data_IF_585576309922
#
_entry.id   IF_585576309922
#
_cell.length_a   1.000
_cell.length_b   1.000
_cell.length_c   1.000
_cell.angle_alpha   90.00
_cell.angle_beta   90.00
_cell.angle_gamma   90.00
#
_symmetry.space_group_name_H-M   'P 1'
#
loop_
_entity.id
_entity.type
_entity.pdbx_description
1 polymer ?
#
# COMPACT_ATOMS: atom_id res chain seq x y z
N UNK A 1 3.61 -4.61 17.79
CA UNK A 1 3.17 -5.54 16.92
C UNK A 1 3.52 -5.42 15.45
N UNK A 2 3.25 -5.91 14.25
CA UNK A 2 3.62 -5.42 13.00
C UNK A 2 2.41 -5.62 12.40
N UNK A 3 1.43 -4.76 11.82
CA UNK A 3 0.15 -4.31 10.59
C UNK A 3 0.74 -4.12 8.90
N UNK A 4 0.02 -4.56 8.33
CA UNK A 4 -0.08 -3.72 6.65
C UNK A 4 -1.47 -3.67 6.42
N UNK A 5 -0.90 -2.30 5.77
CA UNK A 5 -2.37 -1.40 5.34
C UNK A 5 -2.03 -1.56 3.69
N UNK A 6 -2.72 -2.00 2.59
CA UNK A 6 -3.13 -2.43 1.21
C UNK A 6 -4.01 -1.01 0.62
N UNK A 7 -3.83 -0.12 -0.01
CA UNK A 7 -4.43 1.09 0.01
C UNK A 7 -4.50 0.57 -1.80
N UNK A 8 -6.47 0.63 -1.73
CA UNK A 8 -7.10 0.06 -2.86
C UNK A 8 -8.11 1.64 -2.92
N UNK A 9 -7.82 2.48 -2.96
CA UNK A 9 -8.43 3.54 -2.72
C UNK A 9 -8.63 4.19 -4.48
N UNK A 10 -7.77 4.06 -5.17
CA UNK A 10 -8.09 4.44 -6.91
C UNK A 10 -9.22 4.13 -7.83
N UNK A 11 -10.14 4.64 -8.16
CA UNK A 11 -11.35 4.34 -8.67
C UNK A 11 -10.69 4.56 -10.30
N UNK A 12 -9.38 4.14 -10.83
CA UNK A 12 -8.67 4.40 -12.06
C UNK A 12 -9.43 5.21 -13.14
N UNK A 13 -9.84 5.98 -12.85
CA UNK A 13 -10.63 7.02 -13.52
C UNK A 13 -9.03 7.62 -14.68
N UNK A 14 -7.83 7.07 -14.88
CA UNK A 14 -7.20 6.80 -16.08
C UNK A 14 -7.28 6.28 -17.07
N UNK A 15 -7.75 4.78 -16.81
CA UNK A 15 -7.48 3.56 -17.42
C UNK A 15 -8.97 3.04 -18.09
N UNK A 16 -10.08 3.89 -18.17
CA UNK A 16 -11.51 4.11 -18.66
C UNK A 16 -11.92 2.76 -18.50
N UNK A 17 -11.79 1.75 -17.15
CA UNK A 17 -12.02 0.46 -17.41
C UNK A 17 -13.50 0.73 -16.58
N UNK A 18 -14.64 -0.15 -16.66
CA UNK A 18 -15.79 -0.11 -15.96
C UNK A 18 -15.59 -0.79 -14.61
N UNK A 19 -14.50 -1.27 -14.13
CA UNK A 19 -14.18 -1.52 -12.69
C UNK A 19 -12.75 -0.67 -12.56
N UNK A 20 -12.54 -0.82 -11.09
CA UNK A 20 -11.32 0.16 -10.53
C UNK A 20 -10.10 -0.89 -11.02
N UNK A 21 -9.12 -0.03 -11.10
CA UNK A 21 -7.82 -1.25 -12.32
C UNK A 21 -7.72 -2.34 -11.18
N UNK A 22 -7.51 -1.94 -9.65
CA UNK A 22 -6.25 -3.36 -9.02
C UNK A 22 -7.77 -4.17 -8.81
N UNK A 23 -8.92 -4.24 -9.90
CA UNK A 23 -9.93 -5.68 -10.08
C UNK A 23 -9.36 -6.49 -10.72
N UNK A 24 -8.67 -6.07 -11.95
CA UNK A 24 -8.08 -5.87 -13.25
C UNK A 24 -7.29 -7.21 -13.08
N UNK A 25 -7.39 -7.94 -13.86
CA UNK A 25 -6.51 -9.43 -14.34
C UNK A 25 -4.87 -9.38 -14.30
N UNK A 26 -3.87 -9.62 -14.27
CA UNK A 26 -2.58 -9.95 -14.87
C UNK A 26 -2.22 -10.84 -14.81
N UNK A 27 -1.81 -11.72 -15.71
CA UNK A 27 -1.55 -12.97 -15.56
C UNK A 27 -2.81 -14.11 -14.73
N UNK A 28 -4.10 -13.86 -15.49
CA UNK A 28 -5.33 -14.53 -14.66
C UNK A 28 -5.42 -14.14 -13.66
N UNK A 29 -4.96 -13.35 -12.71
CA UNK A 29 -5.12 -13.37 -11.22
C UNK A 29 -5.48 -11.90 -11.14
N UNK A 30 -6.55 -11.43 -10.01
CA UNK A 30 -6.68 -9.82 -9.70
C UNK A 30 -5.21 -9.12 -9.11
N UNK A 31 -5.00 -7.85 -9.35
CA UNK A 31 -4.04 -7.06 -9.22
C UNK A 31 -4.01 -7.11 -7.29
N UNK A 32 -5.39 -6.47 -7.27
CA UNK A 32 -5.19 -6.55 -5.86
C UNK A 32 -4.56 -8.18 -4.90
N UNK A 33 -5.51 -8.85 -5.35
CA UNK A 33 -4.79 -10.26 -4.89
C UNK A 33 -4.19 -10.72 -4.77
N UNK A 34 -3.12 -10.14 -5.93
CA UNK A 34 -1.65 -10.67 -5.75
C UNK A 34 -0.98 -9.35 -4.50
N UNK A 35 -1.15 -8.42 -4.59
CA UNK A 35 -0.59 -7.70 -4.08
C UNK A 35 -0.90 -7.84 -2.06
N UNK A 36 -2.03 -8.31 -1.86
CA UNK A 36 -2.27 -8.89 -0.57
C UNK A 36 -1.57 -10.16 0.13
N UNK A 37 -1.96 -11.35 -1.14
CA UNK A 37 -1.36 -12.19 -0.85
C UNK A 37 0.06 -12.26 -0.42
N UNK A 38 0.85 -11.52 -0.51
CA UNK A 38 2.72 -11.34 -0.48
C UNK A 38 2.44 -10.86 1.29
N UNK A 39 1.42 -10.14 1.95
CA UNK A 39 0.94 -9.60 3.04
C UNK A 39 0.66 -11.22 4.06
N UNK A 40 -0.77 -11.52 3.47
CA UNK A 40 -1.73 -12.80 4.17
C UNK A 40 -0.54 -14.06 4.17
N UNK A 41 -0.05 -14.15 3.34
CA UNK A 41 1.07 -15.44 3.74
C UNK A 41 2.16 -15.29 5.10
N UNK A 42 2.41 -14.06 5.49
CA UNK A 42 3.16 -13.88 6.80
C UNK A 42 2.48 -14.29 8.12
N UNK A 43 2.99 -15.11 8.75
CA UNK A 43 2.63 -15.40 9.96
C UNK A 43 3.34 -14.30 11.33
N UNK A 44 3.98 -13.35 10.76
CA UNK A 44 4.77 -12.16 11.46
C UNK A 44 4.12 -10.83 11.67
N UNK A 45 2.83 -11.08 10.95
CA UNK A 45 1.78 -10.00 10.65
C UNK A 45 0.40 -10.43 11.80
N UNK A 46 0.13 -9.26 12.56
CA UNK A 46 -1.19 -9.03 13.22
C UNK A 46 -2.34 -8.73 12.95
N UNK A 47 -2.32 -7.81 12.09
CA UNK A 47 -3.15 -7.96 10.72
C UNK A 47 -2.78 -7.13 9.38
N UNK A 48 -3.74 -7.83 8.24
CA UNK A 48 -3.76 -6.85 7.14
C UNK A 48 -4.66 -6.33 6.60
N UNK A 49 -4.71 -5.10 6.77
CA UNK A 49 -6.11 -4.34 6.45
C UNK A 49 -5.88 -3.99 5.03
N UNK A 50 -6.85 -3.79 4.37
CA UNK A 50 -6.94 -3.70 2.80
C UNK A 50 -8.08 -2.40 2.92
N UNK A 51 -7.79 -1.12 2.34
CA UNK A 51 -8.85 -0.76 2.08
C UNK A 51 -9.50 -0.09 0.57
N UNK A 52 -10.52 -0.08 1.13
CA UNK A 52 -11.11 0.17 -0.77
C UNK A 52 -12.56 1.31 -1.00
N UNK A 53 -12.85 1.59 -2.02
CA UNK A 53 -13.63 2.95 -1.98
C UNK A 53 -14.78 2.12 -1.52
N UNK A 54 -15.94 2.41 -0.61
CA UNK A 54 -17.25 1.92 0.37
C UNK A 54 -17.80 1.20 -0.60
N UNK A 55 -18.33 1.23 -1.74
CA UNK A 55 -18.96 0.80 -2.56
C UNK A 55 -18.43 -0.54 -3.24
N UNK A 56 -17.13 -1.11 -3.09
CA UNK A 56 -16.51 -1.68 -3.42
C UNK A 56 -16.05 -2.71 -2.23
N UNK A 57 -16.46 -2.44 -0.62
CA UNK A 57 -16.22 -3.02 0.58
C UNK A 57 -16.65 -4.61 0.51
N UNK A 58 -17.88 -4.86 -0.18
CA UNK A 58 -17.83 -6.06 -0.21
C UNK A 58 -17.83 -6.88 -1.36
N UNK A 59 -17.42 -6.64 -2.36
CA UNK A 59 -16.84 -7.03 -3.51
C UNK A 59 -15.19 -7.22 -3.37
N UNK A 60 -14.64 -6.92 -2.00
CA UNK A 60 -13.43 -7.25 -2.27
C UNK A 60 -13.34 -7.95 -1.15
N UNK A 61 -14.39 -8.04 -0.19
CA UNK A 61 -14.27 -9.23 0.92
C UNK A 61 -14.39 -10.64 0.16
N UNK A 62 -15.02 -10.37 -0.73
CA UNK A 62 -15.79 -11.83 -1.19
C UNK A 62 -14.22 -12.10 -2.34
N UNK A 63 -14.12 -11.31 -2.96
CA UNK A 63 -12.87 -11.72 -3.70
C UNK A 63 -11.93 -12.28 -3.28
N UNK A 64 -11.51 -11.75 -1.84
CA UNK A 64 -10.59 -12.29 -0.98
C UNK A 64 -10.72 -13.38 -0.42
N UNK A 65 -11.93 -13.73 -0.02
CA UNK A 65 -12.28 -14.84 0.48
C UNK A 65 -12.27 -15.94 -0.79
N UNK A 66 -12.36 -15.65 -2.02
CA UNK A 66 -12.19 -16.60 -3.24
C UNK A 66 -10.77 -17.41 -3.09
N UNK A 67 -9.94 -16.57 -2.77
CA UNK A 67 -8.45 -16.60 -2.95
C UNK A 67 -7.71 -17.36 -0.96
N UNK A 68 -8.85 -17.30 -0.53
CA UNK A 68 -8.71 -18.14 0.60
C UNK A 68 -8.06 -17.01 2.08
N UNK A 69 -8.28 -15.63 1.27
CA UNK A 69 -7.82 -14.50 2.73
C UNK A 69 -9.20 -13.78 2.91
N UNK A 70 -9.48 -14.47 4.29
CA UNK A 70 -10.57 -14.51 4.94
C UNK A 70 -10.22 -13.95 6.82
N UNK A 71 -11.29 -13.79 7.35
CA UNK A 71 -10.42 -13.81 8.72
C UNK A 71 -10.26 -15.42 9.10
N UNK A 72 -9.13 -15.51 9.26
CA UNK A 72 -8.42 -16.93 9.26
C UNK A 72 -7.24 -16.39 10.22
N UNK A 73 -5.76 -17.14 10.20
CA UNK A 73 -5.01 -17.09 11.41
C UNK A 73 -4.35 -16.02 10.94
N UNK A 74 -4.35 -15.28 9.62
CA UNK A 74 -3.88 -14.26 9.73
C UNK A 74 -5.15 -13.26 9.19
N UNK A 75 -5.34 -12.26 10.50
CA UNK A 75 -6.79 -11.90 9.86
C UNK A 75 -6.48 -10.77 8.76
N UNK A 76 -7.04 -10.70 7.26
CA UNK A 76 -7.56 -9.77 6.34
C UNK A 76 -8.75 -9.04 6.45
N UNK A 77 -8.55 -8.18 7.00
CA UNK A 77 -9.76 -6.84 7.18
C UNK A 77 -9.78 -5.95 6.17
N UNK A 78 -11.12 -5.85 5.45
CA UNK A 78 -11.76 -5.24 4.56
C UNK A 78 -12.51 -4.01 5.12
N UNK A 79 -11.66 -2.75 4.93
CA UNK A 79 -12.29 -1.36 4.95
C UNK A 79 -12.75 -0.45 4.10
N UNK A 80 -13.73 0.55 4.21
CA UNK A 80 -13.81 1.65 3.67
C UNK A 80 -12.43 2.69 3.93
N UNK A 81 -11.97 3.03 2.73
CA UNK A 81 -10.91 3.99 2.26
C UNK A 81 -12.21 5.20 2.79
N UNK A 82 -11.23 6.55 2.98
CA UNK A 82 -11.39 7.92 3.20
C UNK A 82 -11.60 8.80 1.71
N UNK A 83 -11.48 10.03 1.61
CA UNK A 83 -12.22 10.51 0.58
C UNK A 83 -10.44 11.21 -0.15
N UNK A 84 -9.57 11.21 0.99
CA UNK A 84 -8.03 11.11 0.49
C UNK A 84 -6.93 9.73 0.92
N UNK A 85 -6.05 10.31 0.04
CA UNK A 85 -5.39 9.25 0.71
C UNK A 85 -4.48 8.99 2.13
N UNK A 86 -4.51 10.17 3.13
CA UNK A 86 -4.76 10.26 3.60
C UNK A 86 -5.79 10.23 5.41
N UNK A 87 -6.72 10.31 4.40
CA UNK A 87 -8.23 9.73 5.40
C UNK A 87 -8.38 8.64 4.89
N UNK A 88 -7.99 7.39 4.18
CA UNK A 88 -7.65 6.26 3.90
C UNK A 88 -6.76 5.69 4.86
N UNK A 89 -5.36 6.05 4.86
CA UNK A 89 -4.56 5.71 6.10
C UNK A 89 -5.00 6.51 7.92
N UNK A 90 -5.68 7.40 8.05
CA UNK A 90 -6.45 7.80 9.33
C UNK A 90 -7.45 6.86 10.11
N UNK A 91 -8.42 6.31 8.79
CA UNK A 91 -9.34 4.99 9.28
C UNK A 91 -8.78 3.82 8.92
N UNK A 92 -7.15 3.11 8.31
CA UNK A 92 -6.30 2.48 8.84
C UNK A 92 -6.14 2.60 10.70
N UNK A 93 -5.43 3.69 10.85
CA UNK A 93 -4.80 3.83 12.17
C UNK A 93 -6.07 3.64 13.18
N UNK A 94 -6.90 4.23 13.17
CA UNK A 94 -8.49 4.30 13.58
C UNK A 94 -8.55 2.78 14.16
N UNK A 95 -8.81 1.99 12.53
CA UNK A 95 -9.35 0.79 13.51
C UNK A 95 -8.06 -0.36 14.33
N UNK A 96 -6.73 -0.03 14.22
CA UNK A 96 -5.52 -0.43 14.62
C UNK A 96 -5.54 -0.15 16.13
N UNK A 97 -6.03 1.21 16.63
CA UNK A 97 -5.89 1.88 18.00
C UNK A 97 -7.53 1.46 18.68
N UNK A 98 -8.36 1.12 17.97
CA UNK A 98 -9.43 0.19 18.61
C UNK A 98 -9.40 -0.92 18.90
N UNK A 99 -9.01 -2.00 18.15
CA UNK A 99 -8.78 -3.28 18.07
C UNK A 99 -7.34 -4.18 18.76
N UNK A 100 -6.36 -3.52 18.85
CA UNK A 100 -4.86 -3.82 18.99
C UNK A 100 -4.46 -2.41 19.69
N UNK A 101 -3.48 -2.86 21.11
CA UNK A 101 -2.68 -2.47 22.01
C UNK A 101 -1.67 -2.15 21.59
N UNK A 102 -1.38 -0.49 20.63
CA UNK A 102 -0.68 -0.31 20.05
C UNK A 102 0.23 0.23 20.87
N UNK A 103 1.74 0.08 20.81
CA UNK A 103 2.92 0.44 21.50
C UNK A 103 3.59 1.42 20.66
N UNK A 104 4.81 2.03 21.40
CA UNK A 104 5.98 2.67 20.43
C UNK A 104 6.75 1.38 19.99
N UNK A 105 6.58 0.27 19.43
CA UNK A 105 7.17 -0.39 19.28
C UNK A 105 6.23 -1.40 17.87
N UNK A 106 5.21 -0.58 17.77
CA UNK A 106 4.26 -1.06 16.72
C UNK A 106 4.86 -0.22 15.52
N UNK A 107 4.53 -1.19 14.36
CA UNK A 107 5.06 -1.29 13.06
C UNK A 107 3.89 -1.27 11.97
N UNK A 108 3.63 -0.20 11.52
CA UNK A 108 2.65 -0.04 9.79
C UNK A 108 3.27 0.23 8.95
N UNK A 109 3.13 -0.53 8.19
CA UNK A 109 3.14 -0.61 6.60
C UNK A 109 2.32 -0.56 5.80
N UNK A 110 2.62 0.47 4.73
CA UNK A 110 1.07 1.20 3.82
C UNK A 110 1.95 0.24 2.39
N UNK A 111 0.92 -0.26 1.65
CA UNK A 111 1.45 -0.43 0.23
C UNK A 111 0.26 -0.08 -0.32
N UNK A 112 0.89 0.50 -2.17
CA UNK A 112 -0.30 0.38 -3.11
C UNK A 112 -0.78 -1.06 -3.70
N UNK A 113 -1.83 -0.94 -4.01
CA UNK A 113 -2.84 -2.29 -4.54
C UNK A 113 -2.22 -2.38 -5.78
N UNK A 114 -2.04 -1.28 -6.44
CA UNK A 114 -1.34 -1.25 -7.95
C UNK A 114 0.42 -1.79 -8.17
N UNK A 115 0.80 -2.31 -7.03
CA UNK A 115 2.19 -2.66 -7.45
C UNK A 115 2.20 -4.09 -7.11
N UNK A 116 1.68 -5.03 -7.56
CA UNK A 116 1.81 -6.72 -7.48
C UNK A 116 2.90 -7.17 -7.29
N UNK A 117 4.01 -6.68 -7.90
CA UNK A 117 5.03 -7.44 -7.66
C UNK A 117 6.18 -7.13 -6.58
N UNK A 118 5.71 -6.99 -5.37
CA UNK A 118 6.13 -6.70 -4.05
C UNK A 118 6.41 -8.14 -3.65
N UNK A 119 7.92 -8.30 -2.93
CA UNK A 119 8.41 -9.30 -2.50
C UNK A 119 8.39 -9.49 -1.03
N UNK A 120 8.75 -10.60 -0.40
CA UNK A 120 9.17 -10.49 0.53
C UNK A 120 10.47 -10.02 1.33
N UNK A 121 11.48 -10.68 1.02
CA UNK A 121 12.44 -9.47 1.16
C UNK A 121 12.74 -7.66 0.81
N UNK A 122 11.36 -6.84 0.34
CA UNK A 122 11.16 -5.60 0.33
C UNK A 122 10.44 -5.15 1.52
N UNK A 123 9.34 -6.51 2.35
CA UNK A 123 8.80 -6.74 3.42
C UNK A 123 9.52 -6.36 4.46
N UNK A 124 10.61 -7.27 4.35
CA UNK A 124 11.41 -7.29 5.57
C UNK A 124 12.44 -6.55 5.77
N UNK A 125 13.07 -6.27 5.07
CA UNK A 125 13.64 -4.53 4.69
C UNK A 125 12.73 -3.72 5.27
N UNK A 126 11.91 -3.26 5.21
CA UNK A 126 10.96 -2.34 5.59
C UNK A 126 10.48 -2.46 7.03
N UNK A 127 10.46 -3.72 7.60
CA UNK A 127 10.53 -4.12 8.93
C UNK A 127 11.60 -3.56 10.11
N UNK A 128 12.83 -4.27 8.95
CA UNK A 128 13.74 -3.75 9.59
C UNK A 128 14.54 -2.05 9.88
N UNK A 129 14.26 -1.36 8.78
CA UNK A 129 14.57 -0.05 8.39
C UNK A 129 13.74 0.34 9.47
N UNK A 130 12.60 0.62 9.37
CA UNK A 130 11.32 1.48 10.27
C UNK A 130 11.88 1.03 11.77
N UNK A 131 12.46 -0.25 12.42
CA UNK A 131 12.85 -0.77 13.79
C UNK A 131 13.89 0.03 14.09
N UNK A 132 14.57 0.57 13.22
CA UNK A 132 15.93 1.15 13.54
C UNK A 132 15.89 2.88 13.27
N UNK A 133 14.91 3.02 12.34
CA UNK A 133 15.36 4.65 11.91
C UNK A 133 13.89 5.50 12.38
N UNK A 134 12.66 4.37 12.81
CA UNK A 134 11.10 4.46 12.90
C UNK A 134 10.36 5.55 11.84
N UNK A 135 10.77 5.34 10.41
CA UNK A 135 10.05 5.43 9.16
C UNK A 135 11.36 4.98 8.21
N UNK A 136 10.23 4.25 7.18
CA UNK A 136 11.34 3.99 6.03
C UNK A 136 10.31 4.41 4.90
N UNK A 137 10.82 4.55 3.71
CA UNK A 137 10.53 4.27 2.01
C UNK A 137 10.77 3.64 1.08
N UNK A 138 10.18 2.90 0.50
CA UNK A 138 10.84 1.87 -0.44
C UNK A 138 10.88 3.39 -1.45
N UNK A 139 12.34 3.40 -2.77
CA UNK A 139 12.42 4.22 -3.54
C UNK A 139 13.55 3.34 -4.36
N UNK A 140 13.49 4.22 -5.61
CA UNK A 140 14.23 3.75 -7.07
C UNK A 140 14.87 4.65 -7.32
N UNK A 141 16.46 4.70 -7.90
CA UNK A 141 16.84 6.06 -8.97
C UNK A 141 16.09 6.70 -9.40
N UNK A 142 15.90 7.88 -9.94
CA UNK A 142 15.53 8.56 -11.02
C UNK A 142 15.78 8.47 -12.19
N UNK A 143 15.42 7.85 -13.32
CA UNK A 143 15.50 7.37 -14.59
C UNK A 143 15.26 8.66 -15.52
N UNK A 144 14.35 9.05 -15.68
CA UNK A 144 14.10 9.99 -16.11
C UNK A 144 14.53 11.58 -16.09
N UNK A 145 15.16 12.52 -17.10
CA UNK A 145 15.46 14.15 -17.28
C UNK A 145 14.52 14.78 -15.90
N UNK A 146 14.59 15.23 -14.67
CA UNK A 146 14.17 15.88 -14.01
C UNK A 146 14.18 17.08 -14.25
N UNK A 147 13.06 18.45 -14.41
CA UNK A 147 13.45 19.59 -14.41
C UNK A 147 12.83 20.42 -13.69
N UNK A 148 12.76 21.62 -13.22
CA UNK A 148 12.63 22.32 -12.06
C UNK A 148 11.92 23.67 -13.15
N UNK A 149 10.55 23.59 -13.21
CA UNK A 149 9.84 25.14 -13.85
C UNK A 149 9.13 25.72 -12.34
N UNK A 150 9.00 27.15 -12.36
CA UNK A 150 8.75 27.94 -11.73
C UNK A 150 7.44 28.86 -12.07
N UNK A 151 7.20 28.22 -13.56
CA UNK A 151 5.77 29.18 -14.13
C UNK A 151 5.12 28.11 -15.04
N UNK A 152 5.96 26.81 -14.95
CA UNK A 152 5.39 25.67 -15.67
C UNK A 152 5.32 25.54 -17.47
N UNK A 153 6.05 27.02 -18.06
CA UNK A 153 6.00 27.41 -19.16
C UNK A 153 8.05 26.92 -19.54
N UNK A 154 8.80 27.44 -18.73
CA UNK A 154 10.32 27.32 -19.08
C UNK A 154 10.64 26.61 -18.07
N UNK A 155 12.07 25.75 -18.57
CA UNK A 155 12.65 25.08 -17.48
C UNK A 155 13.81 25.97 -17.07
N UNK A 156 13.51 26.41 -15.31
CA UNK A 156 14.58 26.81 -14.39
C UNK A 156 15.66 26.23 -14.17
N UNK A 157 15.60 24.64 -14.23
CA UNK A 157 16.71 24.06 -13.19
C UNK A 157 16.53 22.31 -13.75
N UNK A 158 18.00 21.88 -14.08
CA UNK A 158 17.86 20.49 -14.20
C UNK A 158 18.79 20.02 -12.88
N UNK A 159 18.30 19.76 -11.73
CA UNK A 159 19.14 19.17 -11.11
C UNK A 159 19.96 17.90 -11.21
N UNK A 160 20.92 17.57 -9.94
CA UNK A 160 21.77 16.34 -10.31
C UNK A 160 20.72 14.93 -10.16
N UNK A 161 20.37 14.20 -11.62
CA UNK A 161 19.74 13.82 -11.04
C UNK A 161 20.46 12.02 -10.30
N UNK A 162 21.77 12.20 -9.84
CA UNK A 162 22.54 11.23 -8.83
C UNK A 162 21.80 11.13 -7.76
N UNK A 163 21.07 12.25 -7.51
CA UNK A 163 21.02 12.31 -5.87
C UNK A 163 19.14 12.23 -5.99
N UNK A 164 18.63 11.97 -7.08
CA UNK A 164 17.16 12.15 -6.99
C UNK A 164 16.72 10.11 -6.94
N UNK A 165 15.78 10.42 -6.35
CA UNK A 165 14.76 9.15 -6.07
C UNK A 165 13.55 9.06 -6.65
N UNK A 166 12.32 8.08 -6.96
CA UNK A 166 11.64 7.88 -7.19
C UNK A 166 10.65 7.11 -6.04
N UNK A 167 10.28 7.87 -5.07
CA UNK A 167 9.59 7.20 -3.97
C UNK A 167 7.85 5.76 -4.47
N UNK A 168 8.76 4.51 -4.21
CA UNK A 168 7.83 3.75 -4.46
C UNK A 168 7.03 3.57 -2.75
N UNK A 169 5.98 2.46 -2.59
CA UNK A 169 5.57 1.18 -1.80
C UNK A 169 6.67 -0.32 -1.52
N UNK A 170 6.04 -0.76 -0.32
CA UNK A 170 6.34 0.04 0.86
C UNK A 170 6.36 0.98 1.47
N UNK A 171 5.69 1.96 2.19
CA UNK A 171 6.23 2.42 3.29
C UNK A 171 5.59 2.19 4.67
N UNK A 172 7.00 2.64 5.44
CA UNK A 172 6.58 1.71 7.07
C UNK A 172 7.01 2.89 8.02
N UNK A 173 5.95 3.11 9.14
CA UNK A 173 6.22 3.94 10.19
C UNK A 173 6.41 2.97 11.53
N UNK A 174 6.14 3.66 12.45
CA UNK A 174 6.45 2.96 13.86
C UNK A 174 5.08 4.04 14.16
#
# INVERSE_FOLDING_TARGET
MTFAAVLAGGIGSRMGAEMPKQYLKAGGKPILVRSVEQFACRDDLACVLVLTPEDWVSYTKDLLLQYGMGPGDVPVTVLAGGATRNDTLRNAIDYLEEHFDLDDDSVFITHDAVRPFLTQKMIDDNIAAVREHGACGTCIPATDTIVVSEDGTAISEIPDRSRLYQMQTPQSFR
#
